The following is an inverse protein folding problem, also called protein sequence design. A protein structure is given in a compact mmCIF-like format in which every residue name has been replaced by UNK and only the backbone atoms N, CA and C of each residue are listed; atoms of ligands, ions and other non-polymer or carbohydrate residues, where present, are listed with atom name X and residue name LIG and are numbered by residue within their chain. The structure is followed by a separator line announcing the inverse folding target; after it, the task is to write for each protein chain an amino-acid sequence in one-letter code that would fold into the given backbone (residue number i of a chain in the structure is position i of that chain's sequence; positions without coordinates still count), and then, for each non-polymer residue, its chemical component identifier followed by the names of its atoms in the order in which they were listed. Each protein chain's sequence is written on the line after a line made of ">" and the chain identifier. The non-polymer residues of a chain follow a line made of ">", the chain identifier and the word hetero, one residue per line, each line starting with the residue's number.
data_IF_233698750960
#
_entry.id   IF_233698750960
#
_cell.length_a   1.000
_cell.length_b   1.000
_cell.length_c   1.000
_cell.angle_alpha   90.00
_cell.angle_beta   90.00
_cell.angle_gamma   90.00
#
_symmetry.space_group_name_H-M   'P 1'
#
loop_
_entity.id
_entity.type
_entity.pdbx_description
1 polymer ?
#
# COMPACT_ATOMS: atom_id res chain seq x y z
N UNK A 1 7.19 32.57 -10.56
CA UNK A 1 5.63 32.41 -10.32
C UNK A 1 4.49 32.36 -10.97
N UNK A 2 4.35 33.37 -11.72
CA UNK A 2 3.34 33.17 -13.10
C UNK A 2 2.84 31.62 -13.60
N UNK A 3 4.27 30.94 -13.72
CA UNK A 3 3.72 29.46 -13.85
C UNK A 3 3.00 28.93 -13.14
N UNK A 4 2.25 29.15 -12.01
CA UNK A 4 1.61 28.34 -10.63
C UNK A 4 0.63 29.39 -10.66
N UNK A 5 0.48 30.47 -11.46
CA UNK A 5 -1.01 31.08 -11.08
C UNK A 5 -1.90 30.75 -12.08
N UNK A 6 -3.13 30.58 -11.84
CA UNK A 6 -4.21 30.42 -12.66
C UNK A 6 -4.82 32.04 -13.06
N UNK A 7 -5.06 31.95 -14.41
CA UNK A 7 -5.40 33.16 -15.20
C UNK A 7 -6.93 33.28 -14.65
N UNK A 8 -7.96 32.34 -14.06
CA UNK A 8 -8.87 33.18 -13.66
C UNK A 8 -9.15 31.83 -12.46
N UNK A 9 -8.96 32.72 -11.64
CA UNK A 9 -9.45 31.78 -10.58
C UNK A 9 -10.80 31.56 -10.00
N UNK A 10 -10.87 30.63 -9.75
CA UNK A 10 -12.40 29.58 -9.56
C UNK A 10 -12.91 30.50 -8.03
N UNK A 11 -14.05 31.95 -8.21
CA UNK A 11 -14.33 32.46 -6.65
C UNK A 11 -15.33 31.56 -5.56
N UNK A 12 -16.12 30.28 -6.39
CA UNK A 12 -16.31 28.93 -5.23
C UNK A 12 -14.82 28.59 -4.57
N UNK A 13 -14.15 28.19 -5.38
CA UNK A 13 -13.28 27.68 -4.72
C UNK A 13 -12.06 28.69 -3.06
N UNK A 14 -11.78 29.50 -3.74
CA UNK A 14 -11.54 30.67 -2.92
C UNK A 14 -12.62 30.91 -1.64
N UNK A 15 -13.63 31.04 -1.85
CA UNK A 15 -14.68 31.35 -0.88
C UNK A 15 -14.82 30.27 -0.33
N UNK A 16 -14.45 28.25 -0.21
CA UNK A 16 -14.76 27.24 0.01
C UNK A 16 -13.05 27.74 0.71
N UNK A 17 -11.93 28.13 0.46
CA UNK A 17 -11.02 28.09 1.33
C UNK A 17 -10.93 29.16 2.12
N UNK A 18 -11.38 30.24 2.05
CA UNK A 18 -12.06 31.22 3.10
C UNK A 18 -12.58 31.19 4.42
N UNK A 19 -13.44 30.23 3.82
CA UNK A 19 -14.36 29.28 5.05
C UNK A 19 -13.66 28.60 5.99
N UNK A 20 -13.19 27.28 5.04
CA UNK A 20 -12.34 26.77 5.81
C UNK A 20 -10.92 27.00 7.01
N UNK A 21 -10.03 28.47 6.30
CA UNK A 21 -9.89 28.94 7.00
C UNK A 21 -9.90 29.96 8.50
N UNK A 22 -11.33 30.64 8.60
CA UNK A 22 -12.28 30.77 9.32
C UNK A 22 -12.93 30.09 10.30
N UNK A 23 -13.12 28.75 9.86
CA UNK A 23 -13.51 27.83 10.85
C UNK A 23 -12.14 27.23 11.73
N UNK A 24 -11.00 27.54 11.27
CA UNK A 24 -10.17 26.91 11.68
C UNK A 24 -9.56 27.82 13.02
N UNK A 25 -9.50 29.58 12.25
CA UNK A 25 -9.39 30.28 13.09
C UNK A 25 -10.18 30.30 14.44
N UNK A 26 -11.08 30.16 14.34
CA UNK A 26 -12.45 30.41 15.20
C UNK A 26 -12.55 29.21 16.32
N UNK A 27 -12.66 28.01 15.62
CA UNK A 27 -13.09 26.64 16.52
C UNK A 27 -11.87 25.95 16.36
N UNK A 28 -10.85 26.29 15.96
CA UNK A 28 -9.69 25.27 15.59
C UNK A 28 -9.18 24.39 16.66
N UNK A 29 -8.49 25.25 17.91
CA UNK A 29 -8.10 24.38 19.09
C UNK A 29 -9.28 23.11 19.63
N UNK A 30 -10.62 23.76 20.05
CA UNK A 30 -11.50 22.85 20.02
C UNK A 30 -11.88 21.68 18.96
N UNK A 31 -11.84 21.89 17.93
CA UNK A 31 -11.69 21.00 16.90
C UNK A 31 -10.97 19.94 16.82
N UNK A 32 -10.12 20.44 16.88
CA UNK A 32 -8.85 19.31 17.01
C UNK A 32 -8.20 18.67 18.13
N UNK A 33 -8.82 18.63 19.07
CA UNK A 33 -9.16 18.40 20.55
C UNK A 33 -9.62 17.34 20.56
N UNK A 34 -11.11 17.62 20.54
CA UNK A 34 -12.24 16.60 20.11
C UNK A 34 -11.67 15.61 18.67
N UNK A 35 -11.18 15.83 17.38
CA UNK A 35 -10.66 14.88 16.53
C UNK A 35 -9.73 13.83 17.44
N UNK A 36 -8.69 14.65 17.84
CA UNK A 36 -7.49 13.60 18.52
C UNK A 36 -8.38 12.65 19.93
N UNK A 37 -9.22 12.73 20.26
CA UNK A 37 -9.86 12.36 21.28
C UNK A 37 -10.48 11.08 20.43
N UNK A 38 -11.27 11.81 19.41
CA UNK A 38 -11.94 10.20 18.46
C UNK A 38 -10.79 9.08 17.94
N UNK A 39 -9.77 9.67 17.49
CA UNK A 39 -8.64 9.22 17.14
C UNK A 39 -7.83 8.56 17.80
N UNK A 40 -8.00 8.69 18.92
CA UNK A 40 -7.10 8.14 20.28
C UNK A 40 -8.01 6.60 20.62
N UNK A 41 -9.17 7.00 20.24
CA UNK A 41 -10.40 5.89 21.36
C UNK A 41 -10.30 4.48 19.78
N UNK A 42 -10.54 5.59 18.56
CA UNK A 42 -10.31 4.44 17.12
C UNK A 42 -9.30 3.63 17.01
N UNK A 43 -8.13 4.71 17.22
CA UNK A 43 -6.42 3.40 17.21
C UNK A 43 -7.21 2.70 18.62
N UNK A 44 -6.88 3.09 19.64
CA UNK A 44 -6.58 1.84 20.84
C UNK A 44 -7.66 0.53 20.12
N UNK A 45 -8.83 0.76 19.63
CA UNK A 45 -9.88 -0.49 19.43
C UNK A 45 -9.34 -0.90 17.87
N UNK A 46 -8.74 0.00 17.21
CA UNK A 46 -7.97 -1.03 15.98
C UNK A 46 -6.80 -2.10 16.24
N UNK A 47 -6.07 -1.45 17.38
CA UNK A 47 -4.86 -1.97 18.06
C UNK A 47 -5.07 -3.48 18.54
N UNK A 48 -6.26 -3.80 19.03
CA UNK A 48 -7.11 -5.22 19.13
C UNK A 48 -6.92 -6.09 18.33
N UNK A 49 -7.27 -5.45 16.64
CA UNK A 49 -7.19 -6.45 16.15
C UNK A 49 -6.16 -7.51 15.98
N UNK A 50 -6.16 -8.83 15.59
CA UNK A 50 -5.10 -9.83 15.48
C UNK A 50 -4.82 -10.17 14.19
N UNK A 51 -5.22 -10.27 13.07
CA UNK A 51 -5.01 -10.53 11.85
C UNK A 51 -4.68 -9.00 11.05
N UNK A 52 -5.16 -7.80 11.40
CA UNK A 52 -5.03 -6.76 10.79
C UNK A 52 -4.04 -5.70 11.75
N UNK A 53 -3.04 -5.21 11.43
CA UNK A 53 -2.02 -4.81 11.89
C UNK A 53 -2.18 -3.25 12.12
N UNK A 54 -2.75 -2.52 13.16
CA UNK A 54 -2.06 -0.98 13.05
C UNK A 54 -0.79 -0.46 13.10
N UNK A 55 -0.75 0.42 12.08
CA UNK A 55 1.26 0.82 11.59
C UNK A 55 1.21 1.92 12.65
N UNK A 56 2.58 2.25 13.24
CA UNK A 56 2.51 3.44 14.01
C UNK A 56 3.06 4.90 13.11
N UNK A 57 2.94 5.47 12.80
CA UNK A 57 2.82 6.77 12.05
C UNK A 57 3.08 7.81 12.81
N UNK A 58 3.81 8.92 12.47
CA UNK A 58 3.98 10.18 12.85
C UNK A 58 2.57 10.98 12.93
N UNK A 59 2.08 11.02 11.82
CA UNK A 59 0.92 11.97 11.53
C UNK A 59 -0.30 10.68 12.01
N UNK A 60 -0.76 10.83 13.15
CA UNK A 60 -2.02 10.03 13.82
C UNK A 60 -3.34 10.17 12.96
N UNK A 61 -3.37 11.15 11.40
CA UNK A 61 -4.33 11.37 10.67
C UNK A 61 -4.30 9.86 10.00
N UNK A 62 -3.82 9.70 10.01
CA UNK A 62 -3.20 8.61 8.69
C UNK A 62 -3.24 7.31 9.79
N UNK A 63 -4.16 6.02 9.08
CA UNK A 63 -4.55 5.25 9.89
C UNK A 63 -3.75 4.04 8.71
N UNK A 64 -2.55 3.46 8.93
CA UNK A 64 -1.85 2.36 8.50
C UNK A 64 -2.28 0.98 8.26
N UNK A 65 -3.00 0.53 8.11
CA UNK A 65 -3.21 -1.07 8.04
C UNK A 65 -2.43 -2.17 7.41
N UNK A 66 -1.70 -2.58 7.73
CA UNK A 66 -1.21 -3.98 7.71
C UNK A 66 -2.05 -5.46 7.28
N UNK A 67 -1.99 -5.90 6.18
CA UNK A 67 -2.50 -7.06 6.05
C UNK A 67 -1.94 -7.63 4.76
N UNK A 68 -1.70 -8.83 4.75
CA UNK A 68 -0.98 -9.62 3.99
C UNK A 68 -1.70 -9.95 2.10
N UNK A 69 -2.65 -9.30 2.54
CA UNK A 69 -3.30 -9.60 1.11
C UNK A 69 -4.54 -8.33 1.39
N UNK A 70 -3.85 -6.88 1.25
CA UNK A 70 -3.94 -5.48 1.49
C UNK A 70 -4.82 -5.30 -0.01
N UNK A 71 -5.22 -5.52 -0.76
CA UNK A 71 -5.71 -5.23 -1.96
C UNK A 71 -7.37 -5.92 -1.75
N UNK A 72 -7.35 -7.50 -1.22
CA UNK A 72 -8.40 -7.83 -0.97
C UNK A 72 -9.06 -6.90 0.53
N UNK A 73 -8.56 -6.23 1.31
CA UNK A 73 -8.98 -5.84 2.29
C UNK A 73 -9.29 -4.72 1.90
N UNK A 74 -9.22 -4.05 1.11
CA UNK A 74 -9.39 -2.88 0.23
C UNK A 74 -10.98 -2.43 0.07
N UNK A 75 -10.70 -3.70 -1.14
CA UNK A 75 -11.85 -4.25 -1.81
C UNK A 75 -13.17 -4.38 -1.08
N UNK A 76 -13.25 -5.39 -0.36
CA UNK A 76 -13.63 -5.95 0.68
C UNK A 76 -14.52 -4.33 1.72
N UNK A 77 -13.34 -3.69 2.28
CA UNK A 77 -13.93 -2.15 2.81
C UNK A 77 -14.85 -1.49 1.80
N UNK A 78 -14.85 -1.59 0.65
CA UNK A 78 -15.58 -0.41 -0.68
C UNK A 78 -16.56 -1.31 -0.95
N UNK A 79 -16.45 -2.74 -1.27
CA UNK A 79 -18.11 -3.41 -2.07
C UNK A 79 -18.35 -3.74 -0.89
N UNK A 80 -18.30 -4.57 0.11
CA UNK A 80 -19.49 -5.11 1.16
C UNK A 80 -20.12 -4.11 1.95
N UNK A 81 -18.48 -2.82 2.40
CA UNK A 81 -18.77 -2.14 3.90
C UNK A 81 -19.27 -0.51 3.32
N UNK A 82 -19.18 -0.39 1.89
CA UNK A 82 -18.93 1.42 1.47
C UNK A 82 -18.33 2.06 2.37
N UNK A 83 -17.00 1.39 2.63
CA UNK A 83 -15.99 2.25 2.87
C UNK A 83 -15.08 2.24 2.15
N UNK A 84 -14.41 3.55 1.39
CA UNK A 84 -13.39 4.09 0.51
C UNK A 84 -12.03 4.47 1.33
N UNK A 85 -11.02 3.94 0.78
CA UNK A 85 -9.88 3.95 1.89
C UNK A 85 -9.25 5.08 0.49
N UNK A 86 -8.05 5.67 1.51
CA UNK A 86 -7.03 6.75 0.67
C UNK A 86 -6.11 5.78 -0.82
N UNK A 87 -6.14 4.83 -0.36
CA UNK A 87 -5.21 3.72 -1.26
C UNK A 87 -4.73 2.35 -0.45
N UNK A 88 -4.83 1.57 -1.48
CA UNK A 88 -3.85 0.08 -1.20
C UNK A 88 -2.32 0.12 -1.56
N UNK A 89 -1.82 -0.68 -1.10
CA UNK A 89 -0.38 -1.14 -1.47
C UNK A 89 -0.21 -2.17 -1.47
N UNK A 90 0.88 -3.26 -1.38
CA UNK A 90 1.08 -4.74 -1.38
C UNK A 90 0.46 -5.23 -0.49
N UNK A 91 1.18 -5.05 0.84
CA UNK A 91 1.17 -5.34 2.50
C UNK A 91 0.20 -4.15 3.15
N UNK A 92 -0.23 -3.33 2.99
CA UNK A 92 -0.85 -2.17 3.80
C UNK A 92 -1.76 -1.39 2.59
N UNK A 93 -2.74 -0.82 3.65
CA UNK A 93 -3.98 0.34 3.10
C UNK A 93 -3.97 1.38 4.02
N UNK A 94 -4.34 2.42 3.56
CA UNK A 94 -4.08 3.59 4.15
C UNK A 94 -5.63 4.29 4.27
N UNK A 95 -5.98 4.40 5.39
CA UNK A 95 -6.90 5.58 5.38
C UNK A 95 -7.07 7.06 6.19
N UNK A 96 -7.42 7.86 5.59
CA UNK A 96 -7.42 9.01 5.87
C UNK A 96 -8.25 9.96 6.85
N UNK A 97 -8.17 10.68 7.75
CA UNK A 97 -9.44 11.45 8.68
C UNK A 97 -9.23 12.36 8.79
N UNK A 98 -10.40 12.91 9.10
CA UNK A 98 -10.69 14.54 9.33
C UNK A 98 -11.07 15.36 10.20
N UNK A 99 -10.86 16.42 11.00
CA UNK A 99 -11.81 16.80 12.01
C UNK A 99 -12.90 17.31 12.05
N UNK A 100 -13.57 16.80 10.39
CA UNK A 100 -15.31 16.97 10.26
C UNK A 100 -15.54 15.63 10.31
N UNK A 101 -14.74 14.45 10.36
CA UNK A 101 -15.32 12.97 10.78
C UNK A 101 -16.36 12.89 11.52
N UNK A 102 -17.00 12.03 11.64
CA UNK A 102 -18.59 12.13 12.64
C UNK A 102 -17.51 10.75 13.95
N UNK A 103 -17.94 10.53 15.25
CA UNK A 103 -18.21 9.68 15.49
C UNK A 103 -18.39 8.04 15.18
N UNK A 104 -19.76 8.66 14.37
CA UNK A 104 -20.35 7.38 13.77
C UNK A 104 -19.54 6.63 12.47
N UNK A 105 -18.86 7.68 11.69
CA UNK A 105 -18.20 7.19 10.49
C UNK A 105 -16.91 6.31 11.21
N UNK A 106 -16.60 6.34 12.25
CA UNK A 106 -15.25 6.02 13.14
C UNK A 106 -15.99 4.35 13.93
N UNK A 107 -16.78 4.54 14.42
CA UNK A 107 -17.29 3.34 15.23
C UNK A 107 -18.03 2.50 13.91
N UNK A 108 -18.32 2.78 12.85
CA UNK A 108 -18.61 2.04 11.25
C UNK A 108 -17.73 1.14 10.74
N UNK A 109 -16.09 2.39 11.13
CA UNK A 109 -14.80 2.26 10.67
C UNK A 109 -14.27 0.41 11.23
N UNK A 110 -14.38 0.71 12.66
CA UNK A 110 -14.10 -0.06 13.39
C UNK A 110 -14.52 -1.09 13.67
N UNK A 111 -16.03 -1.30 13.46
CA UNK A 111 -17.18 -2.33 13.81
C UNK A 111 -17.01 -3.31 11.83
N UNK A 112 -16.82 -2.61 10.89
CA UNK A 112 -16.30 -3.52 9.85
C UNK A 112 -14.89 -4.07 9.52
N UNK A 113 -14.34 -3.43 10.37
CA UNK A 113 -12.56 -4.37 10.56
C UNK A 113 -12.89 -5.26 11.38
N UNK A 114 -13.32 -5.13 12.40
CA UNK A 114 -13.68 -6.41 13.58
C UNK A 114 -14.45 -7.83 13.00
N UNK A 115 -15.74 -7.22 12.14
CA UNK A 115 -16.30 -7.96 11.67
C UNK A 115 -14.91 -9.01 10.75
N UNK A 116 -14.09 -8.10 10.04
CA UNK A 116 -13.79 -8.67 8.69
C UNK A 116 -12.63 -10.16 9.57
N UNK A 117 -12.00 -9.18 10.48
CA UNK A 117 -10.96 -9.99 11.64
C UNK A 117 -11.97 -11.00 12.00
N UNK A 118 -12.86 -11.01 12.47
CA UNK A 118 -13.31 -12.46 13.03
C UNK A 118 -13.46 -13.49 11.64
N UNK A 119 -13.82 -12.90 10.72
CA UNK A 119 -14.05 -13.85 9.03
C UNK A 119 -12.69 -14.48 9.24
N UNK A 120 -11.52 -13.71 8.95
CA UNK A 120 -10.21 -14.55 9.39
C UNK A 120 -10.42 -14.93 10.19
N UNK A 121 -9.83 -15.01 11.34
CA UNK A 121 -9.93 -15.60 12.49
C UNK A 121 -11.00 -17.56 12.15
N UNK A 122 -11.99 -17.15 11.61
CA UNK A 122 -12.95 -18.69 11.39
C UNK A 122 -12.21 -19.47 9.97
N UNK A 123 -11.96 -18.37 9.14
CA UNK A 123 -10.94 -19.38 8.24
C UNK A 123 -9.31 -19.82 8.70
N UNK A 124 -9.08 -19.49 9.09
CA UNK A 124 -8.22 -20.03 9.77
C UNK A 124 -8.17 -21.29 10.65
N UNK A 125 -9.20 -21.29 11.35
CA UNK A 125 -9.54 -22.19 12.28
C UNK A 125 -10.08 -23.03 11.20
N UNK A 126 -10.65 -23.04 10.21
CA UNK A 126 -11.32 -23.90 9.45
C UNK A 126 -10.15 -24.68 8.60
N UNK A 127 -9.28 -23.62 8.17
CA UNK A 127 -8.11 -24.09 7.51
C UNK A 127 -7.43 -25.51 8.35
N UNK A 128 -7.04 -25.19 9.68
CA UNK A 128 -6.35 -26.06 10.71
C UNK A 128 -7.46 -27.17 11.21
N UNK A 129 -8.70 -27.07 10.61
CA UNK A 129 -9.19 -28.74 11.00
C UNK A 129 -9.18 -28.94 9.75
N UNK A 130 -9.63 -28.78 8.91
CA UNK A 130 -9.08 -29.31 7.34
C UNK A 130 -7.56 -30.20 7.44
N UNK A 131 -6.46 -29.64 8.14
CA UNK A 131 -5.30 -30.16 8.33
C UNK A 131 -5.15 -31.37 8.72
N UNK A 132 -5.75 -30.96 10.14
CA UNK A 132 -5.90 -32.11 11.65
C UNK A 132 -6.56 -33.40 10.95
N UNK A 133 -7.79 -32.95 10.50
CA UNK A 133 -8.55 -33.97 9.56
C UNK A 133 -7.49 -35.13 7.83
N UNK A 134 -6.91 -34.16 7.49
CA UNK A 134 -5.72 -34.84 6.23
C UNK A 134 -4.38 -35.64 7.00
N UNK A 135 -4.26 -35.21 8.40
CA UNK A 135 -2.70 -35.95 9.36
C UNK A 135 -3.88 -36.88 9.62
N UNK A 136 -4.92 -36.82 10.16
CA UNK A 136 -5.40 -38.10 11.30
C UNK A 136 -5.76 -39.32 10.16
N UNK A 137 -6.26 -38.89 8.72
CA UNK A 137 -6.18 -39.56 7.24
C UNK A 137 -5.25 -40.36 6.53
N UNK A 138 -4.26 -39.69 7.36
CA UNK A 138 -2.33 -39.67 6.32
C UNK A 138 -2.30 -41.00 7.87
N UNK A 139 -2.11 -40.29 9.15
CA UNK A 139 -1.66 -41.57 10.30
C UNK A 139 -2.68 -42.66 10.16
N UNK A 140 -3.96 -42.95 9.44
CA UNK A 140 -4.40 -43.86 9.21
C UNK A 140 -3.97 -44.92 8.50
N UNK A 141 -3.36 -44.39 7.06
CA UNK A 141 -2.69 -44.67 6.21
C UNK A 141 -1.89 -45.08 6.85
N UNK A 142 -0.82 -44.83 7.39
CA UNK A 142 0.70 -44.69 7.61
C UNK A 142 0.60 -46.17 8.73
N UNK A 143 0.20 -46.38 9.49
CA UNK A 143 0.07 -46.98 10.48
C UNK A 143 0.85 -48.72 9.78
N UNK A 144 0.69 -48.56 8.86
CA UNK A 144 1.82 -49.81 7.78
C UNK A 144 2.53 -49.69 7.41
N UNK A 145 3.67 -48.33 7.46
CA UNK A 145 4.99 -48.19 7.34
C UNK A 145 5.60 -47.19 8.14
N UNK A 146 6.77 -47.61 8.65
CA UNK A 146 8.09 -47.47 9.47
C UNK A 146 8.26 -45.76 9.43
N UNK A 147 8.66 -45.91 10.71
CA UNK A 147 9.83 -44.45 11.08
C UNK A 147 10.57 -43.90 9.74
N UNK A 148 10.43 -42.87 9.82
CA UNK A 148 11.55 -42.23 9.12
C UNK A 148 11.23 -40.39 9.42
N UNK A 149 11.75 -39.29 10.19
CA UNK A 149 11.64 -38.30 11.08
C UNK A 149 12.03 -37.58 9.61
N UNK A 150 11.33 -36.70 9.10
CA UNK A 150 11.12 -35.53 8.87
C UNK A 150 11.39 -33.73 9.39
N UNK A 151 12.69 -33.44 9.57
CA UNK A 151 12.49 -31.82 10.44
C UNK A 151 12.03 -31.06 9.61
N UNK A 152 10.71 -30.53 10.17
CA UNK A 152 10.43 -28.99 9.08
C UNK A 152 11.10 -27.83 9.89
N UNK A 153 12.14 -27.20 9.32
CA UNK A 153 12.54 -26.12 9.82
C UNK A 153 12.01 -24.69 9.40
N UNK A 154 11.35 -24.14 10.21
CA UNK A 154 10.54 -23.14 9.87
C UNK A 154 11.17 -21.56 10.20
N UNK A 155 11.80 -21.39 9.04
CA UNK A 155 12.61 -20.08 8.94
C UNK A 155 11.82 -19.01 8.02
N UNK A 156 10.33 -18.50 8.95
CA UNK A 156 10.15 -17.58 8.00
C UNK A 156 10.73 -16.38 8.43
N UNK A 157 11.27 -15.96 7.49
CA UNK A 157 12.41 -14.47 8.33
C UNK A 157 11.85 -13.43 7.88
N UNK A 158 10.72 -12.49 8.64
CA UNK A 158 9.63 -11.47 8.36
C UNK A 158 10.81 -10.04 7.76
N UNK A 159 10.96 -10.49 6.84
CA UNK A 159 11.79 -9.06 5.86
C UNK A 159 10.69 -7.48 6.22
N UNK A 160 11.26 -7.25 7.20
CA UNK A 160 10.66 -5.52 7.38
C UNK A 160 11.20 -4.94 5.95
N UNK A 161 10.33 -4.45 5.16
CA UNK A 161 10.70 -4.15 4.28
C UNK A 161 10.45 -2.28 4.60
N UNK A 162 11.41 -1.63 4.77
CA UNK A 162 11.14 -0.36 5.25
C UNK A 162 11.09 0.37 4.15
N UNK A 163 10.13 1.09 4.27
CA UNK A 163 9.70 2.36 2.92
C UNK A 163 10.88 3.38 2.96
N UNK A 164 11.65 3.71 3.99
CA UNK A 164 13.29 4.26 3.73
C UNK A 164 14.34 3.73 2.77
N UNK A 165 14.12 2.18 2.58
CA UNK A 165 15.35 1.47 1.79
C UNK A 165 14.90 1.68 0.43
N UNK A 166 13.58 2.32 -0.46
CA UNK A 166 13.40 2.62 -2.26
C UNK A 166 14.49 3.73 -2.62
N UNK A 167 14.93 4.41 -2.16
CA UNK A 167 15.71 5.23 -2.69
C UNK A 167 17.17 4.56 -3.39
N UNK A 168 16.73 4.18 -4.10
CA UNK A 168 17.97 3.46 -5.42
C UNK A 168 18.90 4.51 -6.18
N UNK A 169 20.03 4.97 -6.50
CA UNK A 169 21.05 5.28 -6.67
C UNK A 169 19.96 6.30 -8.08
N UNK A 170 20.35 7.44 -7.93
CA UNK A 170 19.97 8.56 -8.68
C UNK A 170 21.37 8.65 -9.41
N UNK A 171 21.25 8.23 -10.84
CA UNK A 171 22.51 8.61 -11.13
C UNK A 171 22.57 9.91 -12.62
N UNK A 172 21.21 10.31 -12.54
CA UNK A 172 20.64 11.37 -13.48
C UNK A 172 19.39 12.12 -12.54
N UNK A 173 19.68 13.66 -12.96
CA UNK A 173 18.35 14.26 -12.19
C UNK A 173 17.27 14.05 -13.56
N UNK A 174 16.22 14.22 -13.08
CA UNK A 174 14.84 13.75 -13.99
C UNK A 174 15.24 14.92 -15.20
N UNK A 175 15.64 15.92 -14.97
CA UNK A 175 15.78 16.80 -16.27
C UNK A 175 17.05 16.62 -17.32
N UNK A 176 18.38 15.59 -16.53
CA UNK A 176 19.02 15.69 -17.38
C UNK A 176 18.88 14.13 -17.96
N UNK A 177 17.69 13.28 -17.35
CA UNK A 177 17.32 12.05 -18.13
C UNK A 177 16.78 12.59 -19.12
N UNK A 178 16.01 13.24 -19.13
CA UNK A 178 15.02 13.75 -20.11
C UNK A 178 15.59 14.16 -21.67
N UNK A 179 16.31 15.18 -21.45
CA UNK A 179 17.36 15.81 -22.34
C UNK A 179 17.95 14.53 -23.06
N UNK A 180 18.53 13.65 -21.94
CA UNK A 180 19.49 12.51 -22.52
C UNK A 180 18.06 11.22 -23.53
N UNK A 181 17.32 11.69 -23.09
CA UNK A 181 16.07 10.63 -24.06
C UNK A 181 15.78 11.00 -25.29
N UNK A 182 15.32 12.52 -25.18
CA UNK A 182 15.46 13.46 -26.70
C UNK A 182 16.63 13.10 -27.40
N UNK A 183 17.76 13.14 -26.85
CA UNK A 183 18.88 13.07 -27.63
C UNK A 183 19.43 11.76 -27.86
N UNK A 184 19.19 10.83 -27.13
CA UNK A 184 19.60 9.42 -28.10
C UNK A 184 18.72 8.59 -28.07
N UNK A 185 17.91 8.61 -27.41
CA UNK A 185 16.22 7.97 -27.48
C UNK A 185 15.95 6.83 -26.00
N UNK A 186 15.34 5.74 -26.70
CA UNK A 186 15.33 5.26 -25.19
C UNK A 186 14.91 3.80 -25.98
N UNK A 187 15.55 2.45 -25.26
CA UNK A 187 14.90 0.90 -25.55
C UNK A 187 14.24 0.41 -24.97
N UNK A 188 13.06 -0.48 -25.32
CA UNK A 188 12.23 -0.91 -24.26
C UNK A 188 12.24 -1.78 -24.28
N UNK A 189 12.73 -2.47 -22.80
CA UNK A 189 13.57 -3.95 -22.06
C UNK A 189 12.29 -4.67 -21.73
N UNK A 190 12.27 -6.12 -21.97
CA UNK A 190 11.59 -6.58 -21.03
C UNK A 190 11.94 -6.89 -19.23
N UNK A 191 11.11 -6.99 -18.72
CA UNK A 191 11.42 -6.81 -17.42
C UNK A 191 12.18 -8.31 -16.89
N UNK A 192 11.90 -9.17 -17.41
CA UNK A 192 12.28 -10.35 -17.20
C UNK A 192 13.47 -10.58 -18.23
N UNK A 193 14.19 -9.73 -19.06
CA UNK A 193 15.53 -10.04 -19.76
C UNK A 193 16.25 -9.34 -18.21
N UNK A 194 17.71 -10.09 -18.18
CA UNK A 194 18.45 -9.37 -17.32
C UNK A 194 19.74 -8.63 -17.89
N UNK A 195 19.40 -8.08 -19.11
CA UNK A 195 20.56 -6.73 -19.48
C UNK A 195 19.74 -5.85 -18.91
N UNK A 196 18.23 -5.51 -18.40
CA UNK A 196 17.77 -4.33 -17.80
C UNK A 196 18.11 -4.01 -16.69
N UNK A 197 18.97 -4.81 -15.61
CA UNK A 197 19.43 -4.50 -14.65
C UNK A 197 20.64 -3.49 -14.62
N UNK A 198 21.10 -2.48 -14.13
CA UNK A 198 21.67 -1.06 -14.31
C UNK A 198 21.44 -0.58 -15.34
N UNK A 199 20.28 -0.71 -16.28
CA UNK A 199 20.22 0.70 -16.99
C UNK A 199 19.26 1.30 -16.28
N UNK A 200 19.25 2.98 -16.61
CA UNK A 200 18.65 3.84 -16.35
C UNK A 200 17.23 4.07 -17.23
N UNK A 201 16.36 4.12 -16.17
CA UNK A 201 14.68 4.34 -16.49
C UNK A 201 15.03 5.70 -17.25
N UNK A 202 13.98 5.74 -18.39
CA UNK A 202 13.54 7.11 -19.31
C UNK A 202 12.40 7.62 -18.91
N UNK A 203 11.31 7.02 -17.98
CA UNK A 203 10.16 7.22 -17.94
C UNK A 203 9.99 7.12 -16.45
N UNK A 204 8.62 7.86 -16.12
CA UNK A 204 8.24 7.23 -14.21
C UNK A 204 7.29 6.04 -14.25
N UNK A 205 7.51 5.37 -13.43
CA UNK A 205 7.15 4.20 -13.36
C UNK A 205 6.17 3.84 -12.19
N UNK A 206 4.93 3.94 -11.69
CA UNK A 206 4.06 3.74 -10.74
C UNK A 206 3.17 3.15 -10.53
N UNK A 207 3.14 2.91 -9.06
CA UNK A 207 1.74 1.77 -8.74
C UNK A 207 0.60 2.73 -8.67
N UNK A 208 -0.86 2.18 -9.36
CA UNK A 208 -2.41 3.37 -9.03
C UNK A 208 -2.86 2.84 -8.25
N UNK A 209 -3.91 3.12 -7.26
CA UNK A 209 -3.81 4.00 -6.88
C UNK A 209 -2.53 4.15 -5.77
N UNK A 210 -2.13 5.33 -5.02
CA UNK A 210 -2.48 6.38 -5.23
C UNK A 210 -1.87 7.08 -6.27
N UNK A 211 -0.75 6.29 -7.21
CA UNK A 211 0.18 6.96 -8.22
C UNK A 211 1.74 7.19 -7.48
N UNK A 212 2.14 6.42 -6.71
CA UNK A 212 3.60 6.63 -5.70
C UNK A 212 4.32 6.31 -7.31
N UNK A 213 5.50 7.05 -7.52
CA UNK A 213 6.33 6.70 -8.71
C UNK A 213 7.61 5.23 -7.47
N UNK A 214 7.46 4.19 -8.10
CA UNK A 214 8.35 3.15 -7.83
C UNK A 214 9.84 3.28 -8.31
N UNK A 215 10.05 3.90 -9.80
CA UNK A 215 10.90 4.00 -10.59
C UNK A 215 10.90 5.64 -11.46
N UNK A 216 11.56 6.61 -10.84
CA UNK A 216 11.98 7.44 -11.63
C UNK A 216 13.02 8.03 -12.81
N UNK A 217 12.44 8.79 -13.62
CA UNK A 217 13.35 9.13 -14.70
C UNK A 217 15.07 9.15 -14.44
N UNK A 218 15.96 8.40 -14.66
CA UNK A 218 17.67 8.48 -14.50
C UNK A 218 17.92 8.35 -13.15
N UNK A 219 17.02 7.17 -12.64
CA UNK A 219 17.01 6.31 -11.61
C UNK A 219 17.56 4.70 -12.17
N UNK A 220 18.47 4.13 -11.25
CA UNK A 220 18.79 2.97 -11.89
C UNK A 220 17.85 2.00 -11.79
N UNK A 221 17.65 0.98 -12.85
CA UNK A 221 16.74 -0.32 -12.34
C UNK A 221 17.18 -1.19 -11.79
N UNK A 222 17.07 -1.68 -10.64
CA UNK A 222 17.65 -2.60 -9.65
C UNK A 222 16.82 -4.14 -9.77
N UNK A 223 17.41 -5.19 -9.54
CA UNK A 223 16.39 -6.19 -9.08
C UNK A 223 15.24 -6.38 -8.72
N UNK A 224 15.44 -5.19 -7.22
CA UNK A 224 14.64 -4.91 -6.06
C UNK A 224 13.62 -4.45 -6.62
N UNK A 225 13.34 -3.06 -7.72
CA UNK A 225 12.41 -2.85 -8.55
C UNK A 225 11.59 -3.42 -9.36
N UNK A 226 12.35 -4.28 -9.79
CA UNK A 226 11.54 -4.76 -10.65
C UNK A 226 10.95 -6.18 -10.05
N UNK A 227 11.30 -6.75 -9.26
CA UNK A 227 10.50 -7.16 -7.94
C UNK A 227 9.07 -6.93 -7.52
N UNK A 228 9.78 -5.59 -6.91
CA UNK A 228 8.38 -4.87 -6.13
C UNK A 228 7.22 -4.71 -7.54
N UNK A 229 7.35 -4.34 -8.98
CA UNK A 229 6.77 -4.15 -10.02
C UNK A 229 5.85 -5.35 -10.35
N UNK A 230 6.60 -6.55 -10.75
CA UNK A 230 6.14 -8.00 -10.50
C UNK A 230 5.00 -8.16 -9.35
N UNK A 231 5.58 -8.09 -8.34
CA UNK A 231 4.50 -8.59 -7.19
C UNK A 231 3.36 -7.62 -6.68
N UNK A 232 3.46 -6.38 -7.01
CA UNK A 232 2.59 -5.13 -7.45
C UNK A 232 1.35 -5.86 -8.34
N UNK A 233 1.58 -6.38 -9.88
CA UNK A 233 1.02 -6.53 -10.75
C UNK A 233 0.25 -8.25 -10.02
N UNK A 234 0.92 -9.07 -9.14
CA UNK A 234 0.24 -10.30 -8.78
C UNK A 234 -0.59 -10.04 -8.09
N UNK A 235 -0.48 -8.73 -7.55
CA UNK A 235 -1.20 -8.66 -6.54
C UNK A 235 -2.43 -7.30 -6.58
N UNK A 236 -2.60 -7.65 -8.23
CA UNK A 236 -3.81 -7.13 -8.84
C UNK A 236 -3.59 -5.33 -8.97
N UNK A 237 -2.86 -4.67 -8.50
CA UNK A 237 -2.32 -3.61 -8.79
C UNK A 237 -2.25 -3.03 -10.18
N UNK A 238 -2.72 -1.47 -10.20
CA UNK A 238 -2.38 -0.97 -11.88
C UNK A 238 -0.70 -0.57 -11.66
N UNK A 239 0.02 -1.44 -12.60
CA UNK A 239 1.35 -0.62 -13.01
C UNK A 239 1.54 0.37 -13.94
N UNK A 240 1.75 1.31 -13.77
CA UNK A 240 1.15 2.26 -15.20
C UNK A 240 3.58 2.81 -14.94
N UNK A 241 3.48 2.84 -16.78
CA UNK A 241 4.72 2.99 -17.44
C UNK A 241 5.35 1.79 -17.47
N UNK A 242 4.81 0.58 -17.56
CA UNK A 242 4.80 -0.77 -17.79
C UNK A 242 4.21 -0.78 -19.12
N UNK A 243 4.75 -1.28 -20.41
CA UNK A 243 4.26 -1.20 -21.82
C UNK A 243 4.16 -2.91 -21.86
N UNK A 244 3.24 -3.41 -22.10
CA UNK A 244 3.41 -5.18 -22.18
C UNK A 244 4.72 -5.38 -21.85
N UNK A 245 4.47 -5.25 -20.87
CA UNK A 245 5.97 -6.19 -19.34
C UNK A 245 7.44 -5.32 -19.73
N UNK A 246 7.54 -4.69 -20.59
CA UNK A 246 8.50 -3.60 -20.74
C UNK A 246 8.76 -2.34 -20.25
N UNK A 247 9.84 -1.92 -19.70
CA UNK A 247 10.11 -0.70 -19.23
C UNK A 247 11.60 0.09 -20.18
N UNK A 248 10.53 1.30 -19.92
CA UNK A 248 11.47 2.22 -21.28
C UNK A 248 12.93 2.52 -20.61
N UNK A 249 14.34 2.54 -20.98
CA UNK A 249 15.84 2.52 -20.62
C UNK A 249 16.41 3.66 -21.30
N UNK A 250 17.36 4.58 -20.81
CA UNK A 250 17.87 5.40 -21.77
C UNK A 250 18.94 4.54 -22.00
N UNK A 251 19.32 5.05 -23.92
CA UNK A 251 20.93 4.66 -23.93
C UNK A 251 21.84 5.25 -23.74
#
# INVERSE_FOLDING_TARGET
>A
WNIYQSTSPSYILMSSIARSLSIVKNDGDKLFAEYVDKLTILRNGLSELKHIRLIKTDDISKLVLGYKDAKWLYDTLFYKYKIQLEMSSIKYVIAMTSIFDSQEYYDRFLAALKEIDEELDNRVLAALKEIDEEIDESRSKYNNRSKDKILINDEDNGNKVNIADFRDEQTLTIAQAFNRRDLSGCDEIQMNNEKIYGKISGESVYVYPPGIPILCPGEVITRKIIAILQAAGEAGLEVVGVKEGALLCLR
#
